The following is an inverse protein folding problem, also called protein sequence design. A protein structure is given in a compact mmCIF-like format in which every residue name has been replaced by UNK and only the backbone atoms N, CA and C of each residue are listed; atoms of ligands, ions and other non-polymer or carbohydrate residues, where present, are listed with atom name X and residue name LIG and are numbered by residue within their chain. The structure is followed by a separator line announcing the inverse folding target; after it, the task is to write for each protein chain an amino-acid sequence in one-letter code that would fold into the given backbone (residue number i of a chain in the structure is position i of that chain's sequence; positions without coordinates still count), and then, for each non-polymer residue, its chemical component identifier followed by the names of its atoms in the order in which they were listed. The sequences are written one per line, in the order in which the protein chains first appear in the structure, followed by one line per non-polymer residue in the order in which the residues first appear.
data_IF_921683808697
#
_entry.id   IF_921683808697
#
_cell.length_a   1.000
_cell.length_b   1.000
_cell.length_c   1.000
_cell.angle_alpha   90.00
_cell.angle_beta   90.00
_cell.angle_gamma   90.00
#
_symmetry.space_group_name_H-M   'P 1'
#
loop_
_entity.id
_entity.type
_entity.pdbx_description
1 polymer ?
#
# COMPACT_ATOMS: atom_id res chain seq x y z
N UNK A 1 -29.93 -31.41 35.40
CA UNK A 1 -30.04 -30.74 33.79
C UNK A 1 -29.35 -29.08 33.78
N UNK A 2 -28.90 -28.65 35.34
CA UNK A 2 -28.16 -27.34 35.09
C UNK A 2 -27.05 -27.94 34.75
N UNK A 3 -25.92 -28.49 35.23
CA UNK A 3 -24.47 -29.38 34.76
C UNK A 3 -24.41 -29.19 33.62
N UNK A 4 -25.08 -29.46 32.74
CA UNK A 4 -24.77 -29.39 31.47
C UNK A 4 -24.86 -27.50 30.50
N UNK A 5 -25.78 -26.75 31.05
CA UNK A 5 -26.02 -25.33 31.02
C UNK A 5 -24.56 -24.40 31.42
N UNK A 6 -24.26 -25.22 32.80
CA UNK A 6 -22.79 -24.95 33.40
C UNK A 6 -21.72 -24.89 32.49
N UNK A 7 -21.34 -26.04 31.74
CA UNK A 7 -20.22 -26.65 31.02
C UNK A 7 -20.52 -25.51 29.63
N UNK A 8 -21.57 -25.37 29.19
CA UNK A 8 -21.93 -24.61 27.79
C UNK A 8 -21.08 -23.13 28.09
N UNK A 9 -22.02 -22.51 29.22
CA UNK A 9 -21.69 -21.01 29.38
C UNK A 9 -20.19 -20.99 29.69
N UNK A 10 -19.41 -22.07 30.70
CA UNK A 10 -18.03 -21.44 31.13
C UNK A 10 -17.32 -21.93 29.50
N UNK A 11 -18.05 -22.88 28.48
CA UNK A 11 -16.85 -22.70 26.90
C UNK A 11 -16.99 -21.75 26.48
N UNK A 12 -18.36 -21.27 26.40
CA UNK A 12 -18.38 -19.79 25.38
C UNK A 12 -17.72 -18.57 26.11
N UNK A 13 -17.53 -19.20 27.50
CA UNK A 13 -16.85 -17.35 28.01
C UNK A 13 -15.46 -17.83 27.94
N UNK A 14 -14.91 -19.23 27.33
CA UNK A 14 -13.53 -19.46 27.26
C UNK A 14 -12.97 -18.98 25.85
N UNK A 15 -13.58 -19.75 24.77
CA UNK A 15 -14.05 -19.26 23.51
C UNK A 15 -13.86 -17.71 23.66
N UNK A 16 -14.85 -16.72 24.54
CA UNK A 16 -14.79 -15.56 23.64
C UNK A 16 -12.93 -15.19 24.11
N UNK A 17 -12.84 -15.07 25.65
CA UNK A 17 -11.59 -14.80 26.04
C UNK A 17 -10.04 -15.40 24.86
N UNK A 18 -10.53 -16.39 24.51
CA UNK A 18 -9.28 -16.29 23.27
C UNK A 18 -9.08 -15.75 22.45
N UNK A 19 -10.15 -15.39 21.79
CA UNK A 19 -10.62 -14.05 20.57
C UNK A 19 -10.27 -13.18 20.76
N UNK A 20 -10.69 -12.79 22.67
CA UNK A 20 -9.74 -11.37 22.91
C UNK A 20 -8.61 -11.31 23.11
N UNK A 21 -7.87 -12.20 23.90
CA UNK A 21 -6.45 -12.25 24.04
C UNK A 21 -5.55 -12.43 22.93
N UNK A 22 -6.42 -13.29 21.78
CA UNK A 22 -6.03 -13.26 20.44
C UNK A 22 -4.49 -11.69 19.92
N UNK A 23 -5.82 -11.10 19.87
CA UNK A 23 -5.01 -10.10 19.47
C UNK A 23 -3.62 -9.08 20.31
N UNK A 24 -3.89 -9.31 21.62
CA UNK A 24 -3.02 -9.04 22.46
C UNK A 24 -1.55 -9.56 22.75
N UNK A 25 -2.21 -11.23 22.66
CA UNK A 25 -0.58 -12.21 22.34
C UNK A 25 -0.09 -12.02 20.88
N UNK A 26 -1.00 -11.83 19.72
CA UNK A 26 -0.58 -11.71 18.77
C UNK A 26 0.02 -10.45 18.29
N UNK A 27 0.81 -9.61 18.93
CA UNK A 27 1.44 -8.82 19.42
C UNK A 27 3.11 -9.12 18.88
N UNK A 28 3.29 -10.39 18.74
CA UNK A 28 4.49 -10.69 18.43
C UNK A 28 4.89 -11.13 17.39
N UNK A 29 3.94 -11.39 16.24
CA UNK A 29 3.96 -11.67 14.52
C UNK A 29 3.57 -10.55 13.31
N UNK A 30 3.51 -10.05 13.14
CA UNK A 30 2.92 -9.47 12.04
C UNK A 30 3.06 -10.46 10.73
N UNK A 31 1.98 -10.86 10.73
CA UNK A 31 1.18 -11.44 9.36
C UNK A 31 1.89 -11.23 7.67
N UNK A 32 3.23 -11.69 7.26
CA UNK A 32 3.28 -11.17 5.85
C UNK A 32 2.49 -11.12 4.39
N UNK A 33 1.13 -10.97 4.65
CA UNK A 33 0.56 -10.32 3.70
C UNK A 33 0.72 -8.93 3.34
N UNK A 34 1.37 -7.88 4.70
CA UNK A 34 1.41 -6.75 4.43
C UNK A 34 2.78 -6.13 4.36
N UNK A 35 3.80 -7.27 3.66
CA UNK A 35 5.44 -7.53 3.50
C UNK A 35 5.38 -6.75 2.42
N UNK A 36 4.97 -6.19 1.43
CA UNK A 36 5.04 -6.23 0.29
C UNK A 36 6.72 -4.40 0.06
N UNK A 37 6.17 -3.99 1.02
CA UNK A 37 6.95 -2.31 1.17
C UNK A 37 7.68 -2.22 2.33
N UNK A 38 8.45 -2.97 3.07
CA UNK A 38 8.87 -2.61 4.80
C UNK A 38 10.49 -2.12 3.97
N UNK A 39 10.74 -1.94 2.94
CA UNK A 39 12.33 -1.68 2.65
C UNK A 39 12.09 -0.54 1.99
N UNK A 40 11.16 0.63 2.17
CA UNK A 40 11.09 1.69 1.53
C UNK A 40 10.77 2.82 2.84
N UNK A 41 10.45 2.42 3.77
CA UNK A 41 9.60 3.46 4.59
C UNK A 41 10.13 3.65 5.52
N UNK A 42 11.38 4.30 6.07
CA UNK A 42 11.85 5.13 7.53
C UNK A 42 11.68 6.46 7.40
N UNK A 43 11.28 6.93 5.80
CA UNK A 43 11.30 8.97 5.95
C UNK A 43 10.49 9.20 6.04
N UNK A 44 8.76 7.94 5.40
CA UNK A 44 7.42 8.41 5.27
C UNK A 44 6.67 8.40 6.99
N UNK A 45 6.82 7.85 8.12
CA UNK A 45 6.12 8.12 9.49
C UNK A 45 5.57 9.27 9.87
N UNK A 46 6.32 10.51 9.74
CA UNK A 46 5.82 11.72 10.02
C UNK A 46 4.92 12.47 8.89
N UNK A 47 4.71 12.03 7.61
CA UNK A 47 3.95 12.25 6.39
C UNK A 47 2.79 11.31 6.82
N UNK A 48 2.74 9.82 7.32
CA UNK A 48 1.42 9.20 7.49
C UNK A 48 0.91 9.60 8.77
N UNK A 49 1.92 10.07 9.61
CA UNK A 49 1.19 11.12 10.82
C UNK A 49 0.02 11.91 10.35
N UNK A 50 0.60 13.48 9.99
CA UNK A 50 -0.15 14.32 9.24
C UNK A 50 -1.09 13.19 8.47
N UNK A 51 -1.00 12.58 7.44
CA UNK A 51 -2.28 12.10 6.63
C UNK A 51 -3.17 11.33 7.93
N UNK A 52 -3.16 10.68 8.93
CA UNK A 52 -3.94 10.24 9.72
C UNK A 52 -4.76 11.18 10.01
N UNK A 53 -4.34 12.15 10.89
CA UNK A 53 -4.87 13.34 11.30
C UNK A 53 -5.59 14.38 10.74
N UNK A 54 -5.39 14.18 9.29
CA UNK A 54 -6.35 14.79 8.03
C UNK A 54 -7.86 14.20 7.80
N UNK A 55 -7.51 12.50 8.12
CA UNK A 55 -8.66 11.95 8.04
C UNK A 55 -9.10 11.73 9.22
N UNK A 56 -8.96 11.74 10.78
CA UNK A 56 -9.60 12.04 11.80
C UNK A 56 -10.42 12.84 11.80
N UNK A 57 -10.20 14.50 11.10
CA UNK A 57 -10.66 15.88 11.46
C UNK A 57 -11.61 15.58 10.62
N UNK A 58 -11.85 14.88 9.35
CA UNK A 58 -12.66 14.85 8.29
C UNK A 58 -13.65 13.74 8.75
N UNK A 59 -13.21 12.54 10.05
CA UNK A 59 -14.28 11.66 10.24
C UNK A 59 -14.96 12.93 11.45
N UNK A 60 -14.21 13.81 11.84
CA UNK A 60 -14.81 14.25 13.12
C UNK A 60 -16.13 15.05 12.82
N UNK A 61 -15.84 15.78 11.40
CA UNK A 61 -16.97 16.70 10.74
C UNK A 61 -17.86 16.08 10.38
N UNK A 62 -17.42 14.41 9.78
CA UNK A 62 -19.13 13.83 9.68
C UNK A 62 -19.76 13.32 10.79
N UNK A 63 -19.08 13.09 11.44
CA UNK A 63 -20.08 12.67 12.69
C UNK A 63 -20.31 14.11 13.58
N UNK A 64 -20.64 15.07 13.18
CA UNK A 64 -20.59 16.88 13.37
C UNK A 64 -20.45 17.33 14.24
N UNK A 65 -19.42 16.54 15.24
CA UNK A 65 -18.54 16.77 16.43
C UNK A 65 -18.07 18.76 16.04
N UNK A 66 -17.46 19.34 14.87
CA UNK A 66 -16.97 20.04 14.60
C UNK A 66 -17.78 21.02 13.69
N UNK A 67 -17.29 22.69 13.52
CA UNK A 67 -18.29 23.30 12.97
C UNK A 67 -17.73 23.45 11.21
N UNK A 68 -18.42 23.48 10.37
CA UNK A 68 -17.32 23.89 8.96
C UNK A 68 -16.36 24.86 8.87
N UNK A 69 -16.88 26.00 9.18
CA UNK A 69 -15.38 27.01 9.87
C UNK A 69 -14.32 26.63 10.05
N UNK A 70 -14.66 25.21 11.58
CA UNK A 70 -13.40 25.07 11.94
C UNK A 70 -12.29 23.70 11.33
N UNK A 71 -13.34 23.50 10.61
CA UNK A 71 -12.73 21.85 9.52
C UNK A 71 -12.26 22.46 8.74
N UNK A 72 -12.57 23.72 7.65
CA UNK A 72 -11.95 24.07 6.36
C UNK A 72 -10.81 24.96 7.01
N UNK A 73 -10.90 25.87 8.20
CA UNK A 73 -9.57 26.52 8.80
C UNK A 73 -8.54 25.47 8.91
N UNK A 74 -8.75 24.64 10.01
CA UNK A 74 -7.66 23.23 10.45
C UNK A 74 -7.02 22.25 9.20
N UNK A 75 -8.23 22.27 8.48
CA UNK A 75 -7.61 21.56 6.81
C UNK A 75 -6.48 21.80 6.32
N UNK A 76 -7.07 23.40 5.71
CA UNK A 76 -6.15 24.40 5.19
C UNK A 76 -4.57 24.49 5.97
N UNK A 77 -4.61 24.34 7.10
CA UNK A 77 -3.52 24.62 7.87
C UNK A 77 -2.46 23.35 7.57
N UNK A 78 -2.89 22.01 8.00
CA UNK A 78 -2.28 20.60 7.95
C UNK A 78 -2.12 20.39 6.46
N UNK A 79 -2.49 21.20 5.10
CA UNK A 79 -2.51 20.71 3.82
C UNK A 79 -0.85 21.72 3.41
N UNK A 80 -1.06 22.70 4.05
CA UNK A 80 -0.24 23.81 4.41
C UNK A 80 1.27 23.14 4.51
N UNK A 81 1.19 22.43 5.96
CA UNK A 81 2.36 21.59 6.75
C UNK A 81 3.02 20.34 5.78
N UNK A 82 1.63 20.08 5.15
CA UNK A 82 2.29 18.74 4.59
C UNK A 82 3.10 18.97 3.39
N UNK A 83 2.49 20.28 2.76
CA UNK A 83 3.16 21.25 1.50
C UNK A 83 4.74 21.12 1.92
N UNK A 84 4.85 21.65 2.97
CA UNK A 84 6.23 21.64 3.63
C UNK A 84 7.26 21.09 3.80
N UNK A 85 6.61 19.97 4.19
CA UNK A 85 7.38 19.00 4.65
C UNK A 85 7.70 18.32 3.75
N UNK A 86 6.68 17.70 2.57
CA UNK A 86 7.45 17.35 1.11
C UNK A 86 7.92 17.95 0.47
N UNK A 87 8.16 19.71 0.47
CA UNK A 87 9.16 20.65 -0.04
C UNK A 87 10.51 20.26 0.33
N UNK A 88 10.45 20.23 1.83
CA UNK A 88 11.56 20.11 2.73
C UNK A 88 12.36 18.44 2.38
N UNK A 89 11.56 17.68 2.35
CA UNK A 89 12.07 16.13 1.96
C UNK A 89 13.20 15.61 0.82
N UNK A 90 12.04 16.63 -0.19
CA UNK A 90 12.79 16.61 -1.23
C UNK A 90 13.76 17.25 -1.28
N UNK A 91 14.38 18.67 -1.00
CA UNK A 91 15.34 19.28 -0.84
C UNK A 91 16.41 18.50 0.16
N UNK A 92 16.11 17.41 0.67
CA UNK A 92 16.61 16.92 1.30
C UNK A 92 17.40 15.81 0.91
N UNK A 93 16.87 14.94 -0.11
CA UNK A 93 17.22 14.68 -1.57
C UNK A 93 17.36 13.03 -0.96
N UNK A 94 16.65 12.27 -1.64
CA UNK A 94 16.92 10.86 -1.88
C UNK A 94 18.80 10.66 -1.25
N UNK A 95 19.42 10.14 -0.46
CA UNK A 95 20.52 9.68 -0.34
C UNK A 95 20.54 8.90 -1.62
N UNK A 96 21.81 9.35 -3.23
CA UNK A 96 22.04 8.90 -4.08
C UNK A 96 22.66 7.55 -3.68
N UNK A 97 22.97 7.25 -2.55
CA UNK A 97 23.88 6.20 -2.21
C UNK A 97 22.75 5.01 -1.88
N UNK A 98 21.56 5.16 -1.11
CA UNK A 98 20.91 4.55 -0.98
C UNK A 98 19.60 4.09 -1.88
N UNK A 99 19.14 4.82 -2.13
CA UNK A 99 18.02 5.00 -3.62
C UNK A 99 18.80 4.62 -4.90
N UNK A 100 20.35 5.19 -5.29
CA UNK A 100 20.74 4.29 -6.37
C UNK A 100 20.93 2.98 -6.18
N UNK A 101 21.36 2.49 -5.22
CA UNK A 101 21.47 0.77 -4.71
C UNK A 101 20.43 0.05 -5.00
N UNK A 102 19.32 0.57 -3.67
CA UNK A 102 18.15 -0.38 -4.06
C UNK A 102 17.40 -0.18 -5.44
N UNK A 103 17.32 1.12 -6.47
CA UNK A 103 16.70 1.35 -7.72
C UNK A 103 17.42 0.65 -8.87
N UNK A 104 18.96 0.30 -8.73
CA UNK A 104 19.76 -0.26 -9.44
C UNK A 104 19.93 -1.78 -9.61
N UNK A 105 19.11 -2.55 -8.25
CA UNK A 105 19.02 -4.15 -7.79
C UNK A 105 17.06 -4.31 -8.20
N UNK A 106 16.69 -3.35 -8.63
CA UNK A 106 15.46 -3.65 -9.13
C UNK A 106 15.18 -3.05 -10.52
N UNK A 107 16.29 -2.40 -11.28
CA UNK A 107 16.38 -2.20 -12.59
C UNK A 107 17.18 -3.91 -12.77
N UNK A 108 18.56 -4.35 -12.41
CA UNK A 108 18.44 -5.41 -12.74
C UNK A 108 17.75 -6.19 -12.73
N UNK A 109 17.33 -6.61 -11.43
CA UNK A 109 16.15 -7.79 -11.46
C UNK A 109 15.38 -7.60 -12.55
N UNK A 110 14.58 -6.08 -13.50
CA UNK A 110 13.53 -6.01 -14.42
C UNK A 110 14.76 -6.81 -15.64
N UNK A 111 15.83 -5.83 -15.71
CA UNK A 111 16.49 -6.34 -16.96
C UNK A 111 17.00 -7.98 -17.28
N UNK A 112 16.91 -8.64 -16.11
CA UNK A 112 17.28 -10.11 -15.89
C UNK A 112 16.13 -10.67 -16.01
N UNK A 113 14.70 -10.67 -15.93
CA UNK A 113 13.37 -10.79 -16.19
C UNK A 113 12.82 -10.58 -17.74
N UNK A 114 13.40 -9.49 -18.42
CA UNK A 114 13.46 -8.95 -19.67
C UNK A 114 14.34 -9.87 -20.61
N UNK A 115 15.23 -10.29 -20.44
CA UNK A 115 16.31 -11.34 -20.96
C UNK A 115 15.84 -12.66 -21.08
N UNK A 116 15.53 -13.04 -19.79
CA UNK A 116 14.91 -14.60 -19.28
C UNK A 116 13.67 -14.88 -20.43
N UNK A 117 12.95 -13.63 -20.99
CA UNK A 117 11.47 -13.72 -21.70
C UNK A 117 11.89 -13.64 -23.22
N UNK A 118 12.61 -14.87 -23.47
CA UNK A 118 13.23 -15.31 -24.72
C UNK A 118 11.87 -16.08 -25.65
N UNK A 119 10.47 -14.93 -25.54
CA UNK A 119 9.71 -15.64 -26.52
C UNK A 119 9.38 -15.02 -27.17
N UNK A 120 8.79 -15.51 -28.49
CA UNK A 120 8.77 -15.38 -29.88
C UNK A 120 8.26 -14.03 -30.37
N UNK A 121 8.01 -13.00 -31.02
CA UNK A 121 7.45 -11.96 -30.90
C UNK A 121 6.19 -12.87 -31.74
N UNK A 122 4.71 -12.34 -31.78
CA UNK A 122 3.87 -12.77 -32.20
C UNK A 122 3.49 -12.23 -32.89
N UNK A 123 3.95 -10.58 -33.29
CA UNK A 123 3.42 -10.02 -34.36
C UNK A 123 3.71 -8.25 -33.75
N UNK A 124 3.04 -7.26 -34.37
CA UNK A 124 2.99 -6.13 -34.21
C UNK A 124 1.43 -5.67 -33.69
N UNK A 125 1.81 -4.35 -32.47
CA UNK A 125 0.63 -3.98 -32.54
C UNK A 125 0.00 -3.37 -33.46
N UNK A 126 -1.62 -3.34 -33.65
CA UNK A 126 -2.42 -2.36 -34.37
C UNK A 126 -2.41 -1.25 -34.05
N UNK A 127 -2.39 -0.70 -32.72
CA UNK A 127 -2.26 0.66 -32.18
C UNK A 127 -0.76 1.70 -33.15
N UNK A 128 0.43 0.92 -32.30
CA UNK A 128 1.41 1.73 -32.56
C UNK A 128 2.58 1.03 -33.33
N UNK A 129 2.00 0.05 -33.78
CA UNK A 129 3.43 -0.67 -34.69
C UNK A 129 4.35 -1.46 -34.49
N UNK A 130 4.34 -1.36 -32.62
CA UNK A 130 6.05 -2.23 -31.75
C UNK A 130 5.64 -3.49 -31.77
N UNK A 131 6.02 -4.05 -31.68
CA UNK A 131 6.71 -6.18 -31.66
C UNK A 131 5.57 -5.78 -30.20
N UNK A 132 5.00 -7.18 -30.31
CA UNK A 132 4.03 -7.35 -29.33
C UNK A 132 4.71 -9.24 -29.15
N UNK A 133 4.67 -9.99 -27.83
CA UNK A 133 5.17 -11.01 -27.90
C UNK A 133 3.33 -11.70 -27.30
N UNK A 134 3.50 -13.49 -27.77
CA UNK A 134 2.44 -14.21 -27.15
C UNK A 134 1.54 -14.18 -26.25
N UNK A 135 3.09 -14.17 -25.17
CA UNK A 135 2.17 -13.66 -23.50
C UNK A 135 1.76 -12.77 -23.55
N UNK A 136 1.82 -10.84 -24.30
CA UNK A 136 1.43 -9.66 -23.39
C UNK A 136 -0.03 -10.07 -23.77
N UNK A 137 -0.73 -9.82 -22.99
CA UNK A 137 -2.28 -9.07 -22.61
C UNK A 137 -2.25 -7.43 -22.96
N UNK A 138 -1.49 -7.16 -22.87
CA UNK A 138 -1.76 -5.32 -23.29
C UNK A 138 0.19 -5.09 -23.84
N UNK A 139 -0.12 -4.45 -24.82
CA UNK A 139 1.30 -3.84 -25.61
C UNK A 139 1.82 -2.94 -24.73
N UNK A 140 3.53 -3.51 -24.31
CA UNK A 140 4.17 -3.23 -23.36
C UNK A 140 4.59 -1.16 -23.65
N UNK A 141 4.50 -0.53 -24.62
CA UNK A 141 4.26 0.63 -25.11
C UNK A 141 3.56 1.52 -25.25
N UNK A 142 2.37 0.92 -25.53
CA UNK A 142 1.28 1.87 -25.28
C UNK A 142 -0.12 1.83 -24.77
N UNK A 143 -0.24 0.51 -24.11
CA UNK A 143 -0.99 -0.35 -22.97
C UNK A 143 -2.29 -0.46 -23.89
N UNK A 144 -2.26 -0.80 -25.25
CA UNK A 144 -3.20 -1.67 -25.75
C UNK A 144 -3.58 -2.71 -25.75
N UNK A 145 -4.64 -3.39 -25.48
CA UNK A 145 -4.64 -4.91 -25.12
C UNK A 145 -4.52 -5.57 -26.49
N UNK A 146 -3.36 -6.61 -26.13
CA UNK A 146 -3.34 -7.22 -27.72
C UNK A 146 -4.22 -8.16 -27.65
N UNK A 147 -5.38 -8.41 -28.16
CA UNK A 147 -6.33 -9.05 -28.94
C UNK A 147 -5.74 -10.07 -29.53
N UNK A 148 -5.30 -10.95 -29.23
CA UNK A 148 -4.80 -12.40 -30.19
C UNK A 148 -5.66 -13.16 -30.01
N UNK A 149 -6.46 -13.27 -30.93
CA UNK A 149 -7.53 -14.23 -31.51
C UNK A 149 -6.92 -15.22 -31.94
N UNK A 150 -6.58 -16.13 -31.69
CA UNK A 150 -6.35 -17.40 -32.30
C UNK A 150 -7.91 -18.42 -32.31
#
# INVERSE_FOLDING_TARGET
MEVGSLFFLLAIIVMVLIIITQPFYRLGKVQPGQQLNTSLDHGDAEYQGMIRAIRELTADFELGKISEADYTLQRSLMENQAIQWLKQNELKGEDPANTGGANREIEEMIHSRRMNRTEQTAGFCPKCGKPVQKSDQFCPSCGEPTHFHL
#
